data_IF_523445273547
#
_entry.id   IF_523445273547
#
_cell.length_a   1.000
_cell.length_b   1.000
_cell.length_c   1.000
_cell.angle_alpha   90.00
_cell.angle_beta   90.00
_cell.angle_gamma   90.00
#
_symmetry.space_group_name_H-M   'P 1'
#
loop_
_entity.id
_entity.type
_entity.pdbx_description
1 polymer ?
#
# COMPACT_ATOMS: atom_id res chain seq x y z
N UNK A 1 0.78 9.82 -26.31
CA UNK A 1 -0.56 9.62 -26.14
C UNK A 1 -1.71 9.90 -25.29
N UNK A 2 -2.69 10.70 -25.93
CA UNK A 2 -3.39 11.09 -24.50
C UNK A 2 -4.34 9.78 -23.80
N UNK A 3 -4.50 9.24 -22.24
CA UNK A 3 -5.16 8.26 -22.01
C UNK A 3 -5.84 9.26 -20.46
N UNK A 4 -6.64 8.24 -20.09
CA UNK A 4 -7.28 8.51 -19.52
C UNK A 4 -6.62 8.43 -17.65
N UNK A 5 -6.59 9.44 -17.07
CA UNK A 5 -6.10 9.58 -15.82
C UNK A 5 -4.54 10.16 -16.31
N UNK A 6 -4.20 10.66 -17.83
CA UNK A 6 -3.39 11.92 -17.89
C UNK A 6 -3.47 13.22 -17.74
N UNK A 7 -2.72 14.13 -18.39
CA UNK A 7 -2.94 15.54 -18.60
C UNK A 7 -2.65 15.93 -19.80
N UNK A 8 -3.62 16.76 -20.07
CA UNK A 8 -3.48 17.57 -21.31
C UNK A 8 -3.14 19.17 -21.56
N UNK A 9 -2.94 19.69 -22.71
CA UNK A 9 -3.16 21.02 -22.48
C UNK A 9 -3.72 20.87 -23.94
N UNK A 10 -4.69 22.26 -23.99
CA UNK A 10 -5.69 23.17 -24.69
C UNK A 10 -4.91 23.58 -25.38
N UNK A 11 -4.52 24.19 -26.59
CA UNK A 11 -4.18 25.11 -27.36
C UNK A 11 -5.05 26.20 -27.45
N UNK A 12 -6.52 25.91 -27.80
CA UNK A 12 -7.41 26.93 -27.89
C UNK A 12 -7.81 27.93 -26.65
N UNK A 13 -8.16 26.97 -25.56
CA UNK A 13 -8.22 27.83 -24.20
C UNK A 13 -7.01 28.13 -23.54
N UNK A 14 -5.51 27.55 -23.70
CA UNK A 14 -4.57 27.40 -22.82
C UNK A 14 -4.71 26.74 -21.48
N UNK A 15 -6.05 26.11 -21.10
CA UNK A 15 -6.01 25.52 -20.05
C UNK A 15 -5.37 23.84 -19.98
N UNK A 16 -5.09 23.72 -18.76
CA UNK A 16 -4.46 21.90 -18.11
C UNK A 16 -5.46 21.16 -17.90
N UNK A 17 -5.57 20.00 -18.28
CA UNK A 17 -7.20 19.42 -18.16
C UNK A 17 -6.13 17.84 -17.61
N UNK A 18 -7.19 17.34 -16.32
CA UNK A 18 -6.88 16.19 -16.01
C UNK A 18 -7.71 15.44 -16.78
N UNK A 19 -7.42 13.87 -17.47
CA UNK A 19 -8.64 13.11 -18.73
C UNK A 19 -9.10 12.40 -17.38
N UNK A 20 -10.39 12.22 -17.59
CA UNK A 20 -11.18 11.15 -17.38
C UNK A 20 -11.53 9.90 -18.14
N UNK A 21 -11.91 10.61 -19.28
CA UNK A 21 -11.69 9.51 -20.66
C UNK A 21 -11.54 9.85 -21.53
N UNK A 22 -11.75 9.08 -22.42
CA UNK A 22 -11.80 9.61 -24.09
C UNK A 22 -12.90 8.78 -24.63
N UNK A 23 -13.59 9.22 -25.63
CA UNK A 23 -14.92 8.86 -26.20
C UNK A 23 -14.72 9.81 -27.84
N UNK A 24 -14.14 8.59 -29.12
CA UNK A 24 -14.29 9.18 -29.85
C UNK A 24 -12.84 10.27 -30.23
N UNK A 25 -13.71 11.35 -30.74
CA UNK A 25 -12.79 12.60 -30.72
C UNK A 25 -12.66 13.33 -29.78
N UNK A 26 -13.13 13.45 -28.63
CA UNK A 26 -13.78 13.97 -27.42
C UNK A 26 -12.74 13.39 -26.05
N UNK A 27 -12.54 14.19 -25.44
CA UNK A 27 -11.61 13.77 -23.83
C UNK A 27 -13.02 14.37 -22.69
N UNK A 28 -13.43 13.60 -22.38
CA UNK A 28 -14.17 14.34 -21.12
C UNK A 28 -12.84 14.42 -19.69
N UNK A 29 -12.90 15.46 -19.06
CA UNK A 29 -11.76 16.48 -18.20
C UNK A 29 -12.43 15.98 -16.81
N UNK A 30 -11.90 15.80 -15.59
CA UNK A 30 -12.68 15.98 -14.32
C UNK A 30 -11.99 17.16 -13.46
N UNK A 31 -11.32 17.83 -13.83
CA UNK A 31 -10.40 18.90 -13.51
C UNK A 31 -9.94 19.77 -14.78
N UNK A 32 -10.11 21.11 -14.50
CA UNK A 32 -9.06 21.87 -15.38
C UNK A 32 -8.49 22.95 -14.29
N UNK A 33 -6.97 23.10 -15.30
CA UNK A 33 -6.22 24.41 -14.34
C UNK A 33 -6.08 25.61 -15.54
N UNK A 34 -7.06 26.73 -15.06
CA UNK A 34 -6.47 28.14 -15.82
C UNK A 34 -5.09 28.50 -16.12
N UNK A 35 -4.93 29.30 -17.14
CA UNK A 35 -3.79 30.37 -17.08
C UNK A 35 -3.15 30.95 -15.50
N UNK A 36 -4.10 31.32 -15.14
CA UNK A 36 -4.19 31.95 -13.80
C UNK A 36 -3.63 30.90 -12.43
N UNK A 37 -3.59 29.54 -12.77
CA UNK A 37 -3.22 28.60 -11.73
C UNK A 37 -4.78 28.12 -11.21
N UNK A 38 -5.58 28.71 -11.26
CA UNK A 38 -7.12 28.16 -10.68
C UNK A 38 -6.94 26.95 -11.21
N UNK A 39 -7.84 26.07 -10.12
CA UNK A 39 -8.11 24.55 -10.55
C UNK A 39 -9.66 24.60 -10.19
N UNK A 40 -10.49 24.29 -11.31
CA UNK A 40 -12.02 23.78 -11.10
C UNK A 40 -12.07 22.42 -11.66
N UNK A 41 -13.09 22.22 -10.12
CA UNK A 41 -13.69 20.64 -10.66
C UNK A 41 -14.32 20.52 -11.79
N UNK A 42 -14.37 20.13 -13.17
CA UNK A 42 -15.65 20.39 -13.96
C UNK A 42 -15.41 18.72 -14.83
N UNK A 43 -16.99 18.35 -15.14
CA UNK A 43 -17.33 17.07 -15.92
C UNK A 43 -17.77 17.77 -17.62
N UNK A 44 -16.28 18.11 -17.95
CA UNK A 44 -16.76 18.55 -19.58
C UNK A 44 -15.66 18.20 -20.87
N UNK A 45 -16.36 17.71 -21.99
CA UNK A 45 -15.64 17.46 -23.12
C UNK A 45 -15.16 18.33 -23.45
N UNK A 46 -13.77 18.46 -24.27
CA UNK A 46 -13.23 18.66 -25.11
C UNK A 46 -12.77 18.42 -26.49
N UNK A 47 -12.63 18.88 -27.34
CA UNK A 47 -12.19 18.74 -28.72
C UNK A 47 -10.55 17.72 -28.51
N UNK A 48 -10.28 16.92 -28.61
CA UNK A 48 -9.13 16.13 -28.90
C UNK A 48 -8.29 16.61 -30.05
N UNK A 49 -8.73 17.51 -30.80
CA UNK A 49 -7.67 17.89 -31.89
C UNK A 49 -7.20 19.07 -31.10
N UNK A 50 -7.67 19.62 -30.10
CA UNK A 50 -7.41 20.93 -29.29
C UNK A 50 -6.17 20.59 -28.33
N UNK A 51 -6.18 19.11 -28.06
CA UNK A 51 -5.14 18.94 -27.53
C UNK A 51 -3.94 18.16 -27.35
N UNK A 52 -2.86 18.92 -26.87
CA UNK A 52 -1.85 17.71 -26.58
C UNK A 52 -1.42 17.35 -25.16
N UNK A 53 -0.68 15.89 -25.33
CA UNK A 53 0.07 15.79 -23.47
C UNK A 53 0.53 16.81 -23.23
N UNK A 54 0.55 16.87 -21.75
CA UNK A 54 0.82 18.33 -21.29
C UNK A 54 2.43 17.75 -20.57
N UNK A 55 3.26 18.92 -20.88
CA UNK A 55 4.68 18.53 -20.52
C UNK A 55 4.80 18.47 -18.92
N UNK A 56 5.80 18.35 -18.33
CA UNK A 56 6.40 17.76 -16.83
C UNK A 56 6.13 18.99 -15.81
N UNK A 57 6.37 20.12 -16.67
CA UNK A 57 5.73 21.76 -15.95
C UNK A 57 4.79 21.48 -15.30
N UNK A 58 4.32 21.54 -16.60
CA UNK A 58 2.70 21.65 -16.67
C UNK A 58 1.39 20.69 -15.69
N UNK A 59 2.00 19.70 -15.76
CA UNK A 59 1.69 18.52 -14.99
C UNK A 59 2.16 19.12 -13.42
N UNK A 60 2.62 19.56 -12.89
CA UNK A 60 3.06 19.35 -12.25
C UNK A 60 2.66 21.33 -11.52
N UNK A 61 2.32 21.62 -12.21
CA UNK A 61 2.11 23.16 -11.87
C UNK A 61 0.15 22.79 -11.54
N UNK A 62 -0.36 21.49 -12.45
CA UNK A 62 -1.72 20.90 -12.18
C UNK A 62 -1.44 20.82 -10.30
N UNK A 63 -0.56 19.82 -10.84
CA UNK A 63 -0.51 18.90 -9.27
C UNK A 63 -0.80 19.92 -7.87
N UNK A 64 0.32 20.80 -8.16
CA UNK A 64 0.79 21.73 -7.09
C UNK A 64 -1.12 22.58 -6.70
N UNK A 65 -2.02 22.56 -7.91
CA UNK A 65 -2.79 23.73 -7.52
C UNK A 65 -3.67 22.64 -6.97
N UNK A 66 -3.72 21.38 -7.47
CA UNK A 66 -4.82 20.29 -6.93
C UNK A 66 -4.82 20.28 -5.73
N UNK A 67 -3.17 20.11 -4.75
CA UNK A 67 -3.01 19.90 -3.98
C UNK A 67 -2.96 20.98 -2.92
N UNK A 68 -3.40 22.53 -2.84
CA UNK A 68 -3.26 23.74 -2.75
C UNK A 68 -4.92 23.52 -2.16
N UNK A 69 -5.71 23.04 -2.71
CA UNK A 69 -7.04 22.62 -2.58
C UNK A 69 -7.56 21.16 -1.89
N UNK A 70 -6.15 20.25 -1.66
CA UNK A 70 -6.68 19.07 -1.04
C UNK A 70 -7.70 18.05 -2.24
N UNK A 71 -7.24 19.06 -3.24
CA UNK A 71 -8.06 17.80 -4.31
C UNK A 71 -7.17 16.78 -4.82
N UNK A 72 -7.77 15.22 -4.83
CA UNK A 72 -6.42 14.01 -5.06
C UNK A 72 -7.36 13.02 -6.22
N UNK A 73 -6.75 13.04 -7.37
CA UNK A 73 -7.55 12.27 -8.48
C UNK A 73 -7.12 10.67 -7.79
N UNK A 74 -8.32 10.30 -7.40
CA UNK A 74 -8.88 8.53 -7.54
C UNK A 74 -8.78 7.68 -8.97
N UNK A 75 -7.85 7.37 -9.18
CA UNK A 75 -7.19 6.27 -10.39
C UNK A 75 -8.35 5.65 -10.98
N UNK A 76 -8.61 4.92 -9.99
CA UNK A 76 -9.74 3.60 -9.77
C UNK A 76 -11.04 4.22 -10.33
N UNK A 77 -11.55 4.78 -9.45
CA UNK A 77 -13.09 5.53 -9.65
C UNK A 77 -13.19 6.64 -10.77
N UNK A 78 -11.93 7.27 -10.70
CA UNK A 78 -11.32 7.89 -12.03
C UNK A 78 -12.17 9.47 -11.85
N UNK A 79 -12.21 9.78 -10.79
CA UNK A 79 -12.46 10.90 -10.51
C UNK A 79 -12.03 12.04 -9.45
N UNK A 80 -12.22 13.28 -9.20
CA UNK A 80 -11.14 14.01 -8.24
C UNK A 80 -12.46 13.82 -6.69
N UNK A 81 -11.55 13.89 -5.73
CA UNK A 81 -12.21 13.84 -4.29
C UNK A 81 -11.27 14.62 -3.22
N UNK A 82 -12.00 15.43 -2.38
CA UNK A 82 -11.37 16.38 -1.46
C UNK A 82 -10.15 14.92 0.03
N UNK A 83 -9.13 15.10 -0.14
CA UNK A 83 -8.51 14.43 0.77
C UNK A 83 -7.60 14.77 1.72
N UNK A 84 -7.60 15.41 3.11
CA UNK A 84 -6.80 15.56 4.23
C UNK A 84 -5.89 14.50 4.91
N UNK A 85 -5.53 13.90 3.73
CA UNK A 85 -4.65 12.78 4.42
C UNK A 85 -2.86 13.15 4.72
N UNK A 86 -2.87 13.50 5.63
CA UNK A 86 -0.85 13.57 6.40
C UNK A 86 -0.79 12.26 6.78
N UNK A 87 0.20 11.75 5.93
CA UNK A 87 1.23 10.63 6.38
C UNK A 87 1.73 10.66 7.85
N UNK A 88 2.04 9.96 8.48
CA UNK A 88 2.80 10.04 9.80
C UNK A 88 3.64 9.16 9.82
N UNK A 89 5.04 9.16 10.46
CA UNK A 89 6.32 8.61 10.05
C UNK A 89 5.96 7.01 10.34
N UNK A 90 6.12 5.69 9.77
CA UNK A 90 5.86 4.89 9.77
C UNK A 90 4.90 3.91 9.03
N UNK A 91 3.96 5.33 8.35
CA UNK A 91 2.59 4.58 7.86
C UNK A 91 2.85 4.08 6.28
N UNK A 92 2.27 3.25 5.92
CA UNK A 92 2.02 2.47 4.90
C UNK A 92 1.16 3.49 3.95
N UNK A 93 1.72 4.31 2.48
CA UNK A 93 1.66 5.37 1.75
C UNK A 93 1.06 4.34 0.43
N UNK A 94 0.49 5.12 -0.28
CA UNK A 94 0.61 5.04 -1.36
C UNK A 94 0.78 6.79 -2.23
N UNK A 95 1.88 7.17 -3.10
CA UNK A 95 2.65 8.55 -3.56
C UNK A 95 2.40 8.55 -4.84
N UNK A 96 1.76 9.00 -5.35
CA UNK A 96 1.60 9.26 -7.01
C UNK A 96 1.42 10.77 -7.37
N UNK A 97 1.87 11.16 -8.40
CA UNK A 97 1.85 12.12 -9.55
C UNK A 97 0.10 12.09 -9.94
N UNK A 98 0.44 13.47 -11.05
CA UNK A 98 -0.79 13.05 -12.04
C UNK A 98 -0.48 12.44 -13.02
N UNK A 99 -1.14 11.38 -13.34
CA UNK A 99 -1.05 10.38 -14.06
C UNK A 99 -0.07 9.48 -14.22
N UNK A 100 0.47 9.53 -13.67
CA UNK A 100 2.22 8.16 -14.18
C UNK A 100 2.81 7.70 -13.11
N UNK A 101 3.45 8.20 -11.67
CA UNK A 101 3.94 7.55 -10.68
C UNK A 101 3.57 6.97 -9.64
N UNK A 102 2.79 5.88 -9.41
CA UNK A 102 1.85 5.17 -8.27
C UNK A 102 3.22 4.41 -7.66
N UNK A 103 3.89 4.82 -6.10
CA UNK A 103 4.61 3.84 -5.39
C UNK A 103 3.57 3.83 -4.19
N UNK A 104 3.94 2.57 -3.91
CA UNK A 104 3.76 1.98 -2.48
C UNK A 104 4.77 2.19 -1.49
N UNK A 105 4.84 2.60 -0.62
CA UNK A 105 5.73 2.20 0.41
C UNK A 105 5.24 3.03 2.06
N UNK A 106 6.97 2.80 2.88
CA UNK A 106 6.31 3.06 4.07
C UNK A 106 7.19 4.60 4.46
N UNK A 107 6.09 5.91 4.79
CA UNK A 107 6.41 7.04 4.96
C UNK A 107 7.38 7.29 5.76
N UNK A 108 8.58 8.44 5.72
CA UNK A 108 9.47 8.75 6.88
C UNK A 108 9.14 9.73 7.41
N UNK A 109 9.57 11.06 6.79
CA UNK A 109 9.37 12.86 7.02
C UNK A 109 9.25 13.06 6.03
N UNK A 110 8.88 14.61 5.57
CA UNK A 110 9.80 15.46 4.77
C UNK A 110 10.66 16.20 5.40
N UNK A 111 12.18 16.25 4.52
CA UNK A 111 13.20 16.27 4.94
C UNK A 111 13.16 18.51 4.50
N UNK A 112 14.03 18.72 5.20
CA UNK A 112 14.41 20.46 5.74
C UNK A 112 14.33 21.35 4.05
N UNK A 113 14.35 20.47 2.82
CA UNK A 113 14.36 20.95 1.43
C UNK A 113 12.69 20.77 1.13
N UNK A 114 11.90 20.19 1.61
CA UNK A 114 10.60 19.61 1.17
C UNK A 114 10.46 18.57 0.65
N UNK A 115 11.11 17.51 0.49
CA UNK A 115 11.17 15.84 0.01
C UNK A 115 10.43 15.16 0.71
N UNK A 116 10.41 14.68 0.10
CA UNK A 116 9.22 12.95 0.72
C UNK A 116 10.37 11.95 0.65
N UNK A 117 10.85 11.56 1.84
CA UNK A 117 11.41 10.72 2.54
C UNK A 117 10.98 9.48 2.70
N UNK A 118 11.22 8.32 2.47
CA UNK A 118 10.70 6.63 2.36
C UNK A 118 11.50 5.69 2.90
N UNK A 119 11.04 5.30 3.77
CA UNK A 119 12.22 4.31 4.49
C UNK A 119 11.66 3.11 2.73
N UNK A 120 11.33 2.63 2.57
CA UNK A 120 11.01 1.97 1.56
C UNK A 120 10.01 2.08 0.40
N UNK A 121 10.85 2.13 -0.78
CA UNK A 121 9.28 2.07 -1.76
C UNK A 121 9.58 0.95 -3.40
N UNK A 122 8.43 0.81 -3.69
CA UNK A 122 7.80 -0.07 -4.65
C UNK A 122 7.06 0.53 -6.11
N UNK A 123 7.82 0.62 -6.87
CA UNK A 123 7.50 1.29 -8.23
C UNK A 123 6.00 0.17 -9.02
N UNK A 124 5.73 0.45 -9.59
CA UNK A 124 4.87 0.25 -10.39
C UNK A 124 5.33 -0.87 -11.07
N UNK A 125 6.68 -0.77 -11.46
CA UNK A 125 7.47 -1.85 -12.38
C UNK A 125 7.81 -2.95 -11.84
N UNK A 126 7.39 -2.85 -10.05
CA UNK A 126 8.06 -3.62 -9.42
C UNK A 126 9.41 -3.67 -8.14
N UNK A 127 10.01 -2.91 -8.54
CA UNK A 127 11.76 -2.30 -8.50
C UNK A 127 11.32 -2.27 -6.92
N UNK A 128 11.80 -2.53 -6.21
CA UNK A 128 12.08 -2.29 -4.62
C UNK A 128 13.22 -1.65 -4.36
N UNK A 129 12.87 0.04 -3.30
CA UNK A 129 14.65 0.47 -3.31
C UNK A 129 13.63 0.66 -2.11
N UNK A 130 15.16 0.41 -0.79
CA UNK A 130 14.93 0.13 0.36
C UNK A 130 16.42 0.95 1.05
N UNK A 131 16.91 1.80 0.41
CA UNK A 131 18.03 2.20 0.93
C UNK A 131 17.42 3.44 2.54
N UNK A 132 18.30 4.13 2.94
CA UNK A 132 18.16 4.22 4.44
C UNK A 132 17.56 5.85 4.07
N UNK A 133 17.59 6.33 2.74
CA UNK A 133 16.99 7.59 2.29
C UNK A 133 16.48 8.06 1.19
N UNK A 134 15.46 7.18 0.56
CA UNK A 134 14.77 6.91 -0.94
C UNK A 134 13.93 8.08 -0.62
N UNK A 135 14.90 9.35 -1.39
CA UNK A 135 14.30 10.75 -1.78
C UNK A 135 13.27 10.68 -2.88
N UNK A 136 11.92 10.93 -2.39
CA UNK A 136 11.20 11.18 -4.46
C UNK A 136 11.22 12.37 -4.58
N UNK A 137 11.28 13.69 -4.34
CA UNK A 137 11.43 14.82 -4.25
C UNK A 137 10.27 15.85 -3.51
N UNK A 138 10.05 16.78 -4.28
CA UNK A 138 9.57 17.97 -3.18
C UNK A 138 7.73 17.56 -3.15
N UNK A 139 7.34 18.21 -2.22
CA UNK A 139 5.97 17.31 -1.51
C UNK A 139 4.93 18.10 -2.12
N UNK A 140 4.75 18.71 -2.62
CA UNK A 140 3.95 19.85 -3.47
C UNK A 140 3.75 18.78 -4.96
N UNK A 141 4.93 18.23 -5.75
CA UNK A 141 4.55 17.48 -6.69
C UNK A 141 4.03 15.95 -6.65
N UNK A 142 3.38 15.89 -5.27
CA UNK A 142 2.64 14.53 -5.47
C UNK A 142 1.34 14.12 -4.14
N UNK A 143 0.81 13.35 -4.54
CA UNK A 143 -0.46 13.07 -3.90
C UNK A 143 0.11 12.24 -2.68
N UNK A 144 -0.31 12.40 -1.50
CA UNK A 144 -0.95 10.88 -0.50
C UNK A 144 -1.95 10.36 -0.77
N UNK A 145 -2.01 9.25 -0.21
CA UNK A 145 -3.35 8.42 -0.01
C UNK A 145 -3.03 7.15 0.86
N UNK A 146 -3.60 6.78 1.49
CA UNK A 146 -3.55 5.38 2.61
C UNK A 146 -3.62 4.38 1.73
N UNK A 147 -2.62 3.59 1.76
CA UNK A 147 -2.32 2.54 1.14
C UNK A 147 -3.63 1.15 1.16
N UNK A 148 -4.20 0.62 -0.03
CA UNK A 148 -5.09 -0.38 -0.06
C UNK A 148 -4.84 -1.14 0.60
N UNK A 149 -5.44 -2.85 0.96
CA UNK A 149 -4.80 -3.95 1.46
C UNK A 149 -3.91 -4.44 0.41
N UNK A 150 -4.59 -4.90 -0.60
CA UNK A 150 -3.88 -5.64 -2.10
C UNK A 150 -2.65 -4.89 -2.05
N UNK A 151 -2.61 -3.29 -2.80
CA UNK A 151 -1.00 -2.90 -2.43
C UNK A 151 -0.37 -3.53 -1.38
N UNK A 152 -0.38 -3.26 -0.32
CA UNK A 152 0.33 -3.29 0.98
C UNK A 152 1.17 -4.71 1.03
N UNK A 153 -0.18 -5.68 0.38
CA UNK A 153 0.78 -7.06 0.87
C UNK A 153 1.46 -7.43 -0.17
N UNK A 154 1.36 -6.97 -1.39
CA UNK A 154 2.09 -6.55 -2.57
C UNK A 154 3.90 -6.08 -2.03
N UNK A 155 3.58 -4.81 -1.18
CA UNK A 155 4.88 -4.33 -0.92
C UNK A 155 5.73 -4.89 0.43
N UNK A 156 4.75 -5.33 1.16
CA UNK A 156 5.51 -6.50 2.10
C UNK A 156 5.87 -8.06 1.36
N UNK A 157 5.58 -8.49 0.12
CA UNK A 157 5.77 -9.79 -0.35
C UNK A 157 7.41 -9.44 -0.96
N UNK A 158 7.35 -7.71 -1.59
CA UNK A 158 8.75 -7.73 -2.14
C UNK A 158 9.82 -7.27 -1.36
N UNK A 159 9.51 -6.78 0.39
CA UNK A 159 10.41 -6.90 1.01
C UNK A 159 10.69 -8.28 1.47
N UNK A 160 10.00 -9.44 2.10
CA UNK A 160 10.44 -10.41 2.49
C UNK A 160 11.24 -10.90 1.09
N UNK A 161 11.18 -11.26 -0.13
CA UNK A 161 11.66 -11.38 -1.74
C UNK A 161 12.95 -10.74 -1.15
N UNK A 162 13.14 -9.95 -0.49
CA UNK A 162 14.73 -9.32 -0.32
C UNK A 162 15.29 -9.84 1.51
N UNK A 163 14.41 -10.72 1.81
CA UNK A 163 15.04 -10.60 3.13
C UNK A 163 14.63 -9.65 4.26
N UNK A 164 13.98 -9.17 4.12
CA UNK A 164 13.08 -7.51 5.12
C UNK A 164 12.37 -7.66 5.35
N UNK A 165 11.45 -7.08 6.25
CA UNK A 165 10.50 -6.70 7.22
C UNK A 165 10.77 -5.43 7.62
N UNK A 166 9.66 -4.80 7.75
CA UNK A 166 9.40 -3.43 8.39
C UNK A 166 8.86 -3.97 9.76
N UNK A 167 9.68 -2.85 10.40
CA UNK A 167 8.98 -3.13 12.24
C UNK A 167 8.87 -1.65 12.61
N UNK A 168 7.61 -1.42 12.53
CA UNK A 168 6.66 -0.38 12.95
C UNK A 168 7.11 0.11 14.52
N UNK A 169 7.79 -0.58 15.01
CA UNK A 169 8.02 -0.09 16.02
C UNK A 169 9.28 0.55 16.91
N UNK A 170 10.27 -0.45 16.18
CA UNK A 170 11.52 0.71 15.47
C UNK A 170 11.80 1.63 14.72
N UNK A 171 11.01 1.47 13.61
CA UNK A 171 10.40 2.55 12.51
C UNK A 171 12.13 2.12 11.87
N UNK A 172 11.91 0.92 11.45
CA UNK A 172 13.25 0.83 10.54
C UNK A 172 13.23 -0.63 9.59
N UNK A 173 13.52 -1.00 8.18
CA UNK A 173 13.97 -2.46 7.57
C UNK A 173 14.51 -3.34 8.66
N UNK A 174 14.03 -4.28 8.94
CA UNK A 174 14.83 -5.37 9.43
C UNK A 174 15.18 -6.39 8.47
N UNK A 175 16.86 -7.19 8.93
CA UNK A 175 17.02 -8.26 8.11
C UNK A 175 15.58 -9.54 8.25
N UNK A 176 15.37 -10.01 7.48
CA UNK A 176 14.93 -11.30 7.95
C UNK A 176 16.25 -12.15 7.73
N UNK A 177 17.10 -12.54 8.76
CA UNK A 177 18.14 -13.66 8.43
C UNK A 177 17.48 -15.05 8.11
N UNK A 178 17.75 -15.61 7.22
CA UNK A 178 16.94 -17.02 7.24
C UNK A 178 15.52 -17.27 7.67
N UNK A 179 14.87 -15.81 7.29
CA UNK A 179 13.44 -16.13 7.55
C UNK A 179 12.94 -15.69 8.50
N UNK A 180 13.61 -15.40 9.55
CA UNK A 180 13.38 -15.03 10.84
C UNK A 180 13.84 -13.24 11.23
N UNK A 181 12.93 -12.69 11.47
CA UNK A 181 13.43 -11.15 12.04
C UNK A 181 14.86 -11.46 12.81
N UNK A 182 15.78 -10.75 12.33
CA UNK A 182 17.43 -10.97 12.96
C UNK A 182 17.12 -10.60 14.45
N UNK A 183 16.57 -11.66 15.11
CA UNK A 183 17.39 -11.18 16.75
C UNK A 183 18.48 -12.16 16.66
N UNK A 184 19.67 -11.08 16.46
CA UNK A 184 20.55 -12.44 16.89
C UNK A 184 20.67 -12.80 18.58
N UNK A 185 20.50 -13.95 18.51
CA UNK A 185 20.20 -15.02 19.72
C UNK A 185 19.53 -16.35 20.02
N UNK A 186 20.39 -17.58 19.81
CA UNK A 186 19.73 -18.67 19.68
C UNK A 186 18.12 -18.74 20.80
N UNK A 187 17.46 -18.49 20.12
CA UNK A 187 16.67 -17.63 21.33
C UNK A 187 15.05 -19.26 21.36
N UNK A 188 15.19 -19.49 22.45
CA UNK A 188 13.44 -21.15 22.53
C UNK A 188 12.19 -19.93 22.12
N UNK A 189 11.82 -20.80 21.30
CA UNK A 189 10.65 -20.17 20.81
C UNK A 189 9.52 -22.29 20.98
N UNK A 190 8.14 -21.52 20.98
CA UNK A 190 7.41 -22.18 21.23
C UNK A 190 6.43 -22.54 19.96
N UNK A 191 6.19 -23.55 19.90
CA UNK A 191 5.19 -24.02 18.78
C UNK A 191 4.30 -24.70 18.81
N UNK A 192 3.07 -24.93 18.44
CA UNK A 192 1.84 -25.87 18.95
C UNK A 192 1.92 -27.27 17.51
N UNK A 193 1.81 -28.28 18.02
CA UNK A 193 1.86 -29.43 17.32
C UNK A 193 0.57 -30.19 16.66
N UNK A 194 0.83 -30.96 15.90
CA UNK A 194 -0.77 -31.68 15.40
C UNK A 194 -1.46 -32.22 16.32
N UNK A 195 -1.10 -32.71 17.42
CA UNK A 195 -1.80 -33.02 18.68
C UNK A 195 -2.20 -31.83 19.38
N UNK A 196 -2.42 -30.59 19.35
CA UNK A 196 -2.47 -29.41 19.84
C UNK A 196 -1.68 -29.08 21.40
N UNK A 197 -0.09 -29.77 21.24
CA UNK A 197 0.83 -29.63 22.36
C UNK A 197 1.57 -28.55 22.10
N UNK A 198 1.76 -28.09 22.91
CA UNK A 198 2.65 -27.04 23.01
C UNK A 198 4.73 -26.98 23.08
N UNK A 199 5.00 -27.08 22.39
CA UNK A 199 6.78 -27.75 22.61
C UNK A 199 7.89 -26.45 22.61
N UNK A 200 8.77 -26.84 23.48
CA UNK A 200 9.33 -25.66 23.15
C UNK A 200 10.70 -26.07 22.40
N UNK A 201 11.57 -25.26 21.61
CA UNK A 201 12.49 -25.60 21.30
C UNK A 201 13.35 -24.78 20.67
N UNK A 202 14.80 -24.57 20.53
CA UNK A 202 15.75 -23.31 20.44
C UNK A 202 15.46 -23.34 18.72
N UNK A 203 15.41 -22.00 18.39
CA UNK A 203 15.12 -21.14 17.07
C UNK A 203 16.96 -22.06 16.45
N UNK A 204 16.98 -22.66 15.22
CA UNK A 204 18.24 -23.16 14.65
C UNK A 204 18.29 -22.50 13.47
N UNK A 205 17.30 -21.28 12.87
CA UNK A 205 17.15 -21.17 11.35
C UNK A 205 17.14 -22.47 10.54
N UNK A 206 16.65 -23.33 10.82
CA UNK A 206 15.75 -24.41 9.71
C UNK A 206 14.89 -24.16 9.22
N UNK A 207 14.80 -24.94 8.03
CA UNK A 207 13.60 -24.87 7.09
C UNK A 207 12.33 -25.15 7.61
N UNK A 208 12.30 -25.81 8.97
CA UNK A 208 10.92 -26.44 9.68
C UNK A 208 10.74 -25.25 10.56
N UNK A 209 11.63 -24.27 10.78
CA UNK A 209 11.41 -23.32 11.98
C UNK A 209 11.00 -21.98 10.80
N UNK A 210 11.39 -22.25 9.92
CA UNK A 210 10.51 -21.04 8.74
C UNK A 210 9.29 -21.08 8.22
N UNK A 211 8.53 -22.75 8.25
CA UNK A 211 7.49 -22.94 8.07
C UNK A 211 6.70 -22.81 9.07
N UNK A 212 6.83 -22.68 10.47
CA UNK A 212 6.58 -22.49 11.72
C UNK A 212 5.86 -20.92 11.40
N UNK A 213 7.20 -19.89 11.61
CA UNK A 213 7.14 -18.93 11.22
C UNK A 213 5.71 -18.03 10.15
N UNK A 214 6.35 -19.19 9.10
CA UNK A 214 5.27 -18.88 7.88
C UNK A 214 3.78 -19.01 8.18
N UNK A 215 3.13 -20.16 8.85
CA UNK A 215 2.05 -20.61 9.45
C UNK A 215 1.43 -19.78 10.62
N UNK A 216 2.71 -19.20 11.46
CA UNK A 216 1.86 -18.23 11.78
C UNK A 216 1.95 -19.11 13.55
N UNK A 217 3.10 -20.34 13.62
CA UNK A 217 3.06 -21.65 14.62
C UNK A 217 4.43 -21.19 15.74
N UNK A 218 4.46 -19.85 15.54
CA UNK A 218 6.00 -19.61 16.25
C UNK A 218 5.47 -18.69 16.98
N UNK A 219 6.11 -18.85 18.70
CA UNK A 219 5.45 -17.74 19.50
C UNK A 219 6.48 -17.47 20.26
N UNK A 220 6.71 -16.37 20.81
CA UNK A 220 8.17 -15.90 21.78
C UNK A 220 7.66 -16.29 23.31
N UNK A 221 6.75 -16.65 23.57
CA UNK A 221 6.40 -16.97 24.84
C UNK A 221 5.71 -18.49 25.05
N UNK A 222 5.60 -19.02 26.37
CA UNK A 222 4.20 -20.33 26.06
C UNK A 222 2.73 -19.57 26.26
N UNK A 223 2.63 -18.54 27.08
CA UNK A 223 1.74 -18.09 27.36
C UNK A 223 0.96 -17.37 26.37
N UNK A 224 1.51 -16.84 25.35
CA UNK A 224 0.84 -16.74 23.54
C UNK A 224 0.82 -17.63 22.73
N UNK A 225 1.72 -18.83 22.91
CA UNK A 225 0.70 -20.10 22.30
C UNK A 225 0.12 -20.78 23.04
N UNK A 226 -0.43 -20.78 24.46
CA UNK A 226 -0.99 -21.52 24.92
C UNK A 226 -2.56 -20.89 24.73
N UNK A 227 -2.35 -18.87 24.62
CA UNK A 227 -3.90 -18.58 24.21
C UNK A 227 -4.16 -18.54 22.71
N UNK A 228 -3.48 -18.84 21.90
CA UNK A 228 -3.90 -19.07 20.38
C UNK A 228 -4.29 -20.73 20.93
N UNK A 229 -3.80 -21.65 21.18
CA UNK A 229 -4.04 -23.08 21.52
C UNK A 229 -5.32 -23.12 21.51
N UNK A 230 -5.78 -22.64 23.29
CA UNK A 230 -7.32 -22.59 23.43
C UNK A 230 -8.41 -22.03 22.54
N UNK A 231 -8.04 -21.08 21.70
CA UNK A 231 -8.57 -20.65 20.09
C UNK A 231 -9.18 -21.59 19.47
N UNK A 232 -8.17 -22.48 18.88
CA UNK A 232 -8.15 -23.81 18.38
C UNK A 232 -9.21 -24.41 18.81
N UNK A 233 -8.51 -24.88 20.22
CA UNK A 233 -9.43 -25.96 20.69
C UNK A 233 -11.03 -25.33 20.82
N UNK A 234 -11.35 -24.19 21.07
CA UNK A 234 -12.63 -23.55 21.15
C UNK A 234 -13.53 -23.85 19.53
N UNK A 235 -12.69 -23.88 18.59
CA UNK A 235 -13.09 -23.70 17.39
C UNK A 235 -13.68 -25.24 17.21
N UNK A 236 -12.56 -26.10 17.38
CA UNK A 236 -12.73 -27.70 17.19
C UNK A 236 -14.07 -28.37 17.63
N UNK A 237 -13.95 -27.75 18.88
CA UNK A 237 -15.24 -27.93 19.81
C UNK A 237 -16.63 -27.25 19.23
N UNK A 238 -16.75 -26.04 19.06
CA UNK A 238 -18.01 -26.01 17.99
C UNK A 238 -18.12 -27.08 17.05
N UNK A 239 -17.53 -27.10 16.22
CA UNK A 239 -17.48 -27.96 14.78
C UNK A 239 -17.52 -29.47 14.66
N UNK A 240 -17.41 -30.23 16.43
CA UNK A 240 -17.42 -31.05 16.60
C UNK A 240 -18.95 -31.47 16.99
N UNK A 241 -19.38 -30.59 18.13
CA UNK A 241 -20.99 -30.50 18.01
C UNK A 241 -22.30 -30.10 17.30
N UNK A 242 -21.07 -29.53 15.76
CA UNK A 242 -22.08 -29.17 14.76
C UNK A 242 -22.50 -30.58 13.68
N UNK A 243 -21.16 -31.35 13.80
CA UNK A 243 -21.18 -32.58 13.12
C UNK A 243 -21.97 -34.09 13.68
N UNK A 244 -22.00 -33.61 14.95
CA UNK A 244 -23.11 -34.60 15.66
C UNK A 244 -24.32 -34.93 14.79
N UNK A 245 -25.00 -35.86 14.57
CA UNK A 245 -25.86 -35.98 13.77
C UNK A 245 -26.96 -36.79 14.43
N UNK A 246 -28.02 -35.47 14.58
CA UNK A 246 -29.58 -35.82 15.30
C UNK A 246 -29.79 -37.64 15.07
N UNK A 247 -29.65 -38.46 15.61
CA UNK A 247 -30.39 -39.93 15.76
C UNK A 247 -31.97 -39.64 16.47
N UNK A 248 -32.53 -39.44 15.09
CA UNK A 248 -34.03 -39.56 15.96
C UNK A 248 -34.28 -40.82 15.95
N UNK A 249 -34.93 -41.39 16.76
CA UNK A 249 -35.43 -42.47 17.72
C UNK A 249 -36.49 -42.64 16.72
N UNK A 250 -36.51 -43.60 15.74
CA UNK A 250 -37.73 -44.27 15.21
C UNK A 250 -38.59 -44.81 16.65
N UNK A 251 -39.22 -43.96 17.30
CA UNK A 251 -40.38 -45.34 18.31
C UNK A 251 -41.25 -46.18 17.38
N UNK A 252 -40.66 -47.16 17.65
CA UNK A 252 -42.10 -48.18 17.14
C UNK A 252 -43.63 -48.48 17.94
#
# INVERSE_FOLDING_TARGET
MIKAGGVIYNHGTGEVALVRMLDGHVCFVSAKMSRNGDVSVEDLGMPLSDCRPATAEEKFAMQRAMNSRHLVWDSYRRHIQESRFTPKNGDYVRVSTLGENIISGVFKCIDDNGNIVMYCQLRKDGTLGYSQYEVLGPKENYQFQTIGSHARLTLIDALAKQGLVWNNRRKCLEYIEDGVPANKGHRNYFYINECMEIHEVQDAGKERDRKRIIAGNYFTTREKAEAVRQCFLAVLRLESKAVAPSVRKAKK
#
